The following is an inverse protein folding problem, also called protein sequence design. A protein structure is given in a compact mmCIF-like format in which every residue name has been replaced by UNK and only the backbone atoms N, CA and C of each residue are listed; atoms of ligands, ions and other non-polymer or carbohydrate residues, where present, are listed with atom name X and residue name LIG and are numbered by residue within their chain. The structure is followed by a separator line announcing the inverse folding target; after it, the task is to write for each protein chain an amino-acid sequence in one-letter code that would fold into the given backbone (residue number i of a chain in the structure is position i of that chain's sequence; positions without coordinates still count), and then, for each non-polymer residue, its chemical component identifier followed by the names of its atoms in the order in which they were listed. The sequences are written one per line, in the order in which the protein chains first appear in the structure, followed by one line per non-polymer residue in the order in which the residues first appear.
data_IF_054992929777
#
_entry.id   IF_054992929777
#
_cell.length_a   1.000
_cell.length_b   1.000
_cell.length_c   1.000
_cell.angle_alpha   90.00
_cell.angle_beta   90.00
_cell.angle_gamma   90.00
#
_symmetry.space_group_name_H-M   'P 1'
#
loop_
_entity.id
_entity.type
_entity.pdbx_description
1 polymer ?
#
# COMPACT_ATOMS: atom_id res chain seq x y z
N UNK A 1 -4.70 12.34 12.61
CA UNK A 1 -4.14 11.84 11.80
C UNK A 1 -3.57 12.59 10.51
N UNK A 2 -2.00 12.70 10.12
CA UNK A 2 -2.15 13.83 9.35
C UNK A 2 -2.60 13.39 7.80
N UNK A 3 -2.56 12.19 7.21
CA UNK A 3 -3.07 12.10 5.88
C UNK A 3 -5.19 12.13 5.95
N UNK A 4 -5.65 11.35 6.62
CA UNK A 4 -6.84 11.14 6.90
C UNK A 4 -8.22 11.63 6.22
N UNK A 5 -8.05 13.14 6.41
CA UNK A 5 -8.63 13.79 5.21
C UNK A 5 -8.73 14.17 4.03
N UNK A 6 -6.50 13.77 3.50
CA UNK A 6 -6.70 13.31 2.13
C UNK A 6 -7.34 12.45 1.46
N UNK A 7 -7.37 11.10 2.26
CA UNK A 7 -7.57 9.95 1.94
C UNK A 7 -8.91 10.26 1.61
N UNK A 8 -9.69 10.32 3.03
CA UNK A 8 -11.28 10.74 2.68
C UNK A 8 -11.69 11.46 1.31
N UNK A 9 -11.19 12.40 1.34
CA UNK A 9 -11.19 13.38 -0.23
C UNK A 9 -11.35 12.42 -1.47
N UNK A 10 -9.66 11.77 -1.55
CA UNK A 10 -9.39 11.02 -2.73
C UNK A 10 -10.76 9.81 -3.25
N UNK A 11 -11.02 9.09 -1.94
CA UNK A 11 -12.41 8.19 -1.85
C UNK A 11 -13.64 8.82 -2.40
N UNK A 12 -13.80 10.14 -2.22
CA UNK A 12 -14.78 10.73 -2.78
C UNK A 12 -14.81 11.07 -4.06
N UNK A 13 -13.71 11.11 -4.56
CA UNK A 13 -13.24 11.51 -6.10
C UNK A 13 -13.68 10.79 -6.92
N UNK A 14 -14.29 11.17 -8.43
CA UNK A 14 -14.89 10.80 -9.86
C UNK A 14 -13.58 9.76 -9.96
N UNK A 15 -12.11 10.11 -9.98
CA UNK A 15 -11.14 9.39 -10.29
C UNK A 15 -11.36 7.94 -9.72
N UNK A 16 -11.35 8.26 -8.56
CA UNK A 16 -11.24 7.06 -7.89
C UNK A 16 -12.05 5.69 -7.60
N UNK A 17 -13.70 6.55 -8.16
CA UNK A 17 -14.15 5.34 -8.66
C UNK A 17 -14.34 4.70 -10.43
N UNK A 18 -13.80 5.97 -11.11
CA UNK A 18 -13.27 5.23 -12.20
C UNK A 18 -11.87 4.12 -12.10
N UNK A 19 -10.67 4.19 -11.71
CA UNK A 19 -10.32 3.43 -10.92
C UNK A 19 -10.29 2.20 -10.31
N UNK A 20 -11.25 2.07 -9.32
CA UNK A 20 -11.98 1.01 -8.84
C UNK A 20 -12.72 0.27 -10.09
N UNK A 21 -13.99 0.89 -10.78
CA UNK A 21 -14.15 0.30 -11.50
C UNK A 21 -13.61 -0.34 -12.81
N UNK A 22 -12.09 0.06 -12.86
CA UNK A 22 -11.27 -0.33 -14.14
C UNK A 22 -10.58 -1.51 -13.18
N UNK A 23 -10.48 -1.64 -12.10
CA UNK A 23 -9.70 -2.32 -11.33
C UNK A 23 -10.77 -4.23 -11.02
N UNK A 24 -11.95 -3.83 -10.93
CA UNK A 24 -13.06 -4.39 -10.75
C UNK A 24 -12.98 -5.29 -12.10
N UNK A 25 -13.16 -4.61 -13.19
CA UNK A 25 -13.14 -4.86 -14.51
C UNK A 25 -11.94 -5.89 -15.17
N UNK A 26 -10.76 -5.13 -14.55
CA UNK A 26 -9.20 -5.52 -15.50
C UNK A 26 -8.34 -6.39 -14.62
N UNK A 27 -9.15 -6.64 -13.30
CA UNK A 27 -8.36 -7.27 -12.16
C UNK A 27 -6.78 -6.53 -11.77
N UNK A 28 -6.74 -5.81 -12.38
CA UNK A 28 -4.97 -5.20 -12.00
C UNK A 28 -5.18 -3.60 -12.57
N UNK A 29 -4.51 -2.68 -11.66
CA UNK A 29 -4.09 -1.63 -11.82
C UNK A 29 -2.90 -1.12 -12.12
N UNK A 30 -2.22 -0.48 -13.77
CA UNK A 30 -0.74 -0.30 -13.02
C UNK A 30 -0.67 1.54 -13.04
N UNK A 31 0.03 2.11 -11.92
CA UNK A 31 0.47 3.43 -11.53
C UNK A 31 2.07 3.73 -12.23
N UNK A 32 2.17 4.60 -13.25
CA UNK A 32 3.43 4.98 -13.81
C UNK A 32 3.35 6.36 -13.34
N UNK A 33 5.17 6.60 -13.09
CA UNK A 33 5.32 8.01 -13.09
C UNK A 33 5.21 8.88 -11.61
N UNK A 34 4.18 8.11 -10.99
CA UNK A 34 3.87 8.48 -9.43
C UNK A 34 5.18 7.80 -8.57
N UNK A 35 5.56 9.20 -7.35
CA UNK A 35 6.44 8.84 -6.30
C UNK A 35 5.63 8.38 -5.41
N UNK A 36 6.20 7.41 -4.34
CA UNK A 36 5.86 6.49 -3.45
C UNK A 36 4.82 6.90 -2.84
N UNK A 37 4.77 8.12 -2.09
CA UNK A 37 4.07 8.95 -1.62
C UNK A 37 2.80 9.06 -1.91
N UNK A 38 1.95 9.54 -3.40
CA UNK A 38 0.91 9.63 -4.25
C UNK A 38 0.34 8.41 -4.42
N UNK A 39 1.21 7.21 -4.90
CA UNK A 39 1.52 5.52 -4.98
C UNK A 39 0.42 5.45 -3.61
N UNK A 40 0.62 5.60 -2.15
CA UNK A 40 0.25 4.98 -1.53
C UNK A 40 -1.30 5.45 -0.83
N UNK A 41 -1.27 6.98 -1.04
CA UNK A 41 -2.18 7.85 -1.16
C UNK A 41 -3.50 6.92 -1.85
N UNK A 42 -3.61 6.63 -3.13
CA UNK A 42 -3.75 5.91 -4.25
C UNK A 42 -4.57 4.74 -3.71
N UNK A 43 -3.44 3.41 -3.59
CA UNK A 43 -3.62 2.67 -3.05
C UNK A 43 -4.39 2.18 -1.39
N UNK A 44 -4.27 3.39 -0.66
CA UNK A 44 -5.19 3.42 0.56
C UNK A 44 -6.43 4.18 0.53
N UNK A 45 -6.71 4.63 -0.66
CA UNK A 45 -8.16 5.42 -1.01
C UNK A 45 -8.80 3.97 -1.67
N UNK A 46 -8.19 3.39 -2.56
CA UNK A 46 -8.74 2.26 -3.41
C UNK A 46 -9.20 1.17 -2.42
N UNK A 47 -8.32 0.58 -1.37
CA UNK A 47 -8.55 -0.10 -0.53
C UNK A 47 -9.44 0.14 0.74
N UNK A 48 -9.67 1.27 0.87
CA UNK A 48 -10.48 1.85 2.37
C UNK A 48 -12.45 2.06 1.17
N UNK A 49 -12.11 2.61 0.29
CA UNK A 49 -13.15 2.73 -0.81
C UNK A 49 -13.98 1.15 -0.96
N UNK A 50 -13.14 0.32 -1.33
CA UNK A 50 -13.74 -1.19 -1.57
C UNK A 50 -13.76 -2.29 -0.13
N UNK A 51 -13.35 -1.86 1.06
CA UNK A 51 -13.45 -1.73 2.59
C UNK A 51 -12.63 -3.19 2.27
N UNK A 52 -11.73 -2.93 1.92
CA UNK A 52 -10.41 -4.75 1.86
C UNK A 52 -8.96 -4.33 2.79
N UNK A 53 -8.22 -5.71 3.17
CA UNK A 53 -7.04 -5.00 3.53
C UNK A 53 -6.20 -4.83 2.10
N UNK A 54 -5.14 -3.67 2.89
CA UNK A 54 -4.07 -3.49 1.41
C UNK A 54 -2.77 -4.72 2.26
N UNK A 55 -2.26 -5.25 1.20
CA UNK A 55 -0.94 -5.65 0.98
C UNK A 55 0.06 -5.23 0.43
N UNK A 56 1.37 -4.88 0.63
CA UNK A 56 2.45 -4.05 0.12
C UNK A 56 3.21 -4.64 -0.26
N UNK A 57 3.75 -5.41 -1.17
CA UNK A 57 4.85 -6.15 -1.73
C UNK A 57 6.21 -4.97 -2.26
N UNK A 58 7.03 -5.36 -1.06
CA UNK A 58 8.58 -4.42 -2.12
C UNK A 58 9.57 -5.19 -2.24
N UNK A 59 10.52 -4.71 -2.75
CA UNK A 59 11.77 -5.20 -3.62
C UNK A 59 12.78 -5.88 -2.07
N UNK A 60 13.02 -4.38 -1.57
CA UNK A 60 14.03 -4.42 -0.49
C UNK A 60 13.16 -4.10 1.15
N UNK A 61 14.08 -4.77 2.29
CA UNK A 61 13.15 -4.35 3.61
C UNK A 61 13.76 -3.24 4.34
N UNK A 62 14.22 -2.21 3.37
CA UNK A 62 14.21 -0.35 3.60
C UNK A 62 12.91 0.13 2.73
N UNK A 63 12.52 -0.58 1.79
CA UNK A 63 11.02 0.23 0.90
C UNK A 63 10.17 -0.37 1.85
N UNK A 64 10.20 -2.00 2.16
CA UNK A 64 9.24 -2.04 3.31
C UNK A 64 8.97 -0.99 4.30
N UNK A 65 9.68 -0.96 5.11
CA UNK A 65 9.87 0.14 6.31
C UNK A 65 9.60 1.38 5.71
N UNK A 66 9.87 2.05 4.77
CA UNK A 66 9.14 3.53 4.10
C UNK A 66 8.09 3.27 3.99
N UNK A 67 7.69 2.46 3.86
CA UNK A 67 6.02 2.05 3.35
C UNK A 67 5.13 1.94 4.35
N UNK A 68 5.52 1.15 5.62
CA UNK A 68 4.87 0.68 6.67
C UNK A 68 4.85 2.20 7.60
N UNK A 69 5.54 2.57 7.37
CA UNK A 69 5.86 3.98 8.63
C UNK A 69 5.06 5.01 7.46
N UNK A 70 4.89 5.46 6.24
CA UNK A 70 4.02 6.22 4.83
C UNK A 70 2.27 5.54 5.34
N UNK A 71 2.35 4.37 5.65
CA UNK A 71 0.78 3.94 5.79
C UNK A 71 0.17 3.98 7.36
N UNK A 72 1.27 4.32 8.38
CA UNK A 72 1.06 4.69 9.53
C UNK A 72 -0.01 5.90 9.69
N UNK A 73 1.15 6.91 8.81
CA UNK A 73 0.78 8.05 8.83
C UNK A 73 -0.71 8.06 7.89
N UNK A 74 -1.00 7.37 7.06
CA UNK A 74 -2.15 7.44 6.72
C UNK A 74 -3.21 6.75 7.13
N UNK A 75 -3.31 6.65 8.51
CA UNK A 75 -4.38 6.49 9.17
C UNK A 75 -5.28 4.92 8.96
N UNK A 76 -4.78 3.82 8.24
CA UNK A 76 -4.99 3.07 8.94
C UNK A 76 -5.07 2.58 10.34
N UNK A 77 -5.93 1.83 10.56
CA UNK A 77 -6.48 1.03 12.11
C UNK A 77 -5.09 0.31 12.85
N UNK A 78 -4.45 -0.82 11.65
CA UNK A 78 -3.58 -1.75 12.34
C UNK A 78 -2.35 -1.55 10.69
N UNK A 79 -1.29 -1.87 11.06
CA UNK A 79 -0.22 -1.91 9.65
C UNK A 79 0.61 -2.74 10.47
N UNK A 80 0.72 -3.99 9.95
CA UNK A 80 1.80 -5.15 9.89
C UNK A 80 2.88 -5.10 9.26
N UNK A 81 4.44 -5.23 9.86
CA UNK A 81 5.34 -5.01 9.05
C UNK A 81 6.36 -7.14 9.13
N UNK A 82 5.84 -7.56 8.16
CA UNK A 82 6.61 -8.93 7.60
C UNK A 82 7.92 -8.61 7.30
N UNK A 83 9.31 -8.90 7.92
CA UNK A 83 10.45 -8.83 7.18
C UNK A 83 10.66 -9.86 7.14
N UNK A 84 11.95 -10.24 6.12
CA UNK A 84 12.60 -11.38 5.71
C UNK A 84 13.75 -11.94 6.37
N UNK A 85 13.92 -13.14 6.80
CA UNK A 85 15.01 -13.27 6.78
C UNK A 85 16.18 -12.57 5.98
N UNK A 86 17.14 -12.63 6.83
CA UNK A 86 18.45 -12.21 6.18
C UNK A 86 19.35 -13.34 5.71
N UNK A 87 19.06 -14.30 6.07
CA UNK A 87 19.76 -16.24 5.75
C UNK A 87 18.46 -16.28 4.89
N UNK A 88 19.28 -17.02 3.48
CA UNK A 88 18.82 -17.61 2.57
C UNK A 88 18.21 -18.85 3.40
N UNK A 89 17.55 -19.14 2.84
CA UNK A 89 15.95 -20.58 2.97
C UNK A 89 16.83 -21.63 2.87
N UNK A 90 17.88 -21.95 2.29
CA UNK A 90 19.18 -23.13 1.96
C UNK A 90 20.55 -22.39 2.66
N UNK A 91 20.21 -21.64 3.95
CA UNK A 91 21.80 -21.07 5.00
C UNK A 91 21.60 -22.54 5.78
N UNK A 92 22.64 -23.17 6.01
CA UNK A 92 22.24 -23.81 7.64
C UNK A 92 22.24 -22.80 8.61
N UNK A 93 21.30 -22.96 9.57
CA UNK A 93 21.02 -22.63 10.73
C UNK A 93 21.65 -22.03 11.70
N UNK A 94 23.00 -23.20 11.83
CA UNK A 94 24.31 -23.22 13.16
C UNK A 94 25.23 -23.48 12.37
N UNK A 95 26.18 -22.46 12.35
CA UNK A 95 27.44 -23.35 12.24
C UNK A 95 28.72 -22.40 12.74
#
# INVERSE_FOLDING_TARGET
MAFSSVIRTLERSSLTGELLTKLEQQGSLVLNGAARLPKGLVSSALAHGSQRPLVVITATLEEAGRWATQLEAMAWNTVHFYPTSEASPYDPFDQ
#
